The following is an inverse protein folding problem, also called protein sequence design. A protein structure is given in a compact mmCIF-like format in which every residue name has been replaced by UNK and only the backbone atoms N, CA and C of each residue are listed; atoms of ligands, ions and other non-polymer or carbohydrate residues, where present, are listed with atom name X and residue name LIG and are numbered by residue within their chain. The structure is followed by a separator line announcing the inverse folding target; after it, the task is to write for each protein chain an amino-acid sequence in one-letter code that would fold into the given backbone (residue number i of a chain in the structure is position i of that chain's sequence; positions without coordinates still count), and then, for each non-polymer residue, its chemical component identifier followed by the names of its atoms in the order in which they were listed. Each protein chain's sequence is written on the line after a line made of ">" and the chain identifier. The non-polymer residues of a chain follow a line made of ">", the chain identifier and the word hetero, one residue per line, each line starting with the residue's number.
data_IF_323450519873
#
_entry.id   IF_323450519873
#
_cell.length_a   1.000
_cell.length_b   1.000
_cell.length_c   1.000
_cell.angle_alpha   90.00
_cell.angle_beta   90.00
_cell.angle_gamma   90.00
#
_symmetry.space_group_name_H-M   'P 1'
#
loop_
_entity.id
_entity.type
_entity.pdbx_description
1 polymer ?
#
# COMPACT_ATOMS: atom_id res chain seq x y z
N UNK A 1 -11.34 9.54 -11.66
CA UNK A 1 -10.05 8.64 -13.00
C UNK A 1 -10.05 7.11 -12.55
N UNK A 2 -10.42 6.85 -11.62
CA UNK A 2 -10.42 4.82 -11.39
C UNK A 2 -11.34 4.31 -12.17
N UNK A 3 -12.84 4.98 -12.23
CA UNK A 3 -14.00 4.76 -12.99
C UNK A 3 -13.39 4.78 -14.75
N UNK A 4 -12.67 5.31 -15.21
CA UNK A 4 -12.66 4.94 -16.43
C UNK A 4 -11.84 3.66 -16.79
N UNK A 5 -11.05 3.65 -15.99
CA UNK A 5 -10.37 1.73 -16.11
C UNK A 5 -10.90 1.21 -16.00
N UNK A 6 -12.11 1.09 -15.11
CA UNK A 6 -12.85 -0.04 -15.05
C UNK A 6 -14.28 -0.18 -15.94
N UNK A 7 -14.34 1.51 -16.81
CA UNK A 7 -15.65 1.44 -17.64
C UNK A 7 -16.25 0.49 -18.51
N UNK A 8 -15.33 -0.17 -19.14
CA UNK A 8 -15.47 -1.24 -19.91
C UNK A 8 -15.96 -2.57 -19.29
N UNK A 9 -15.57 -2.75 -18.09
CA UNK A 9 -16.06 -4.02 -17.02
C UNK A 9 -17.29 -3.72 -16.42
N UNK A 10 -17.94 -2.95 -16.19
CA UNK A 10 -19.03 -2.44 -15.37
C UNK A 10 -20.04 -3.62 -15.50
N UNK A 11 -20.07 -4.41 -16.46
CA UNK A 11 -21.12 -5.21 -16.43
C UNK A 11 -20.65 -6.85 -16.47
N UNK A 12 -19.14 -6.96 -16.42
CA UNK A 12 -18.73 -8.14 -16.39
C UNK A 12 -18.05 -8.65 -14.75
N UNK A 13 -18.77 -10.08 -14.87
CA UNK A 13 -18.07 -10.38 -13.38
C UNK A 13 -17.18 -10.65 -12.48
N UNK A 14 -16.68 -10.62 -11.54
CA UNK A 14 -15.85 -10.32 -11.20
C UNK A 14 -14.28 -11.62 -11.54
N UNK A 15 -14.78 -12.59 -11.91
CA UNK A 15 -14.35 -13.82 -12.39
C UNK A 15 -13.72 -13.66 -13.56
N UNK A 16 -13.85 -12.53 -14.55
CA UNK A 16 -13.86 -12.04 -15.78
C UNK A 16 -12.74 -10.77 -15.68
N UNK A 17 -12.60 -10.53 -14.64
CA UNK A 17 -11.65 -9.60 -14.35
C UNK A 17 -10.02 -9.64 -13.10
N UNK A 18 -9.10 -9.20 -13.98
CA UNK A 18 -7.97 -9.57 -13.64
C UNK A 18 -7.44 -9.28 -12.33
N UNK A 19 -6.62 -10.02 -11.42
CA UNK A 19 -6.24 -9.58 -10.03
C UNK A 19 -6.30 -8.07 -9.46
N UNK A 20 -5.29 -7.00 -10.20
CA UNK A 20 -5.72 -5.83 -10.44
C UNK A 20 -6.71 -5.39 -10.47
N UNK A 21 -7.56 -5.61 -11.02
CA UNK A 21 -8.76 -4.79 -11.41
C UNK A 21 -9.91 -5.21 -10.11
N UNK A 22 -9.65 -6.53 -10.10
CA UNK A 22 -10.25 -6.39 -9.03
C UNK A 22 -9.89 -6.15 -6.85
N UNK A 23 -8.98 -5.53 -6.95
CA UNK A 23 -8.29 -4.74 -6.40
C UNK A 23 -8.60 -3.48 -6.21
N UNK A 24 -8.78 -2.78 -7.68
CA UNK A 24 -9.63 -1.67 -7.79
C UNK A 24 -10.75 -1.87 -7.43
N UNK A 25 -11.60 -2.42 -8.21
CA UNK A 25 -12.84 -2.44 -7.89
C UNK A 25 -13.16 -2.73 -6.17
N UNK A 26 -12.58 -3.97 -5.45
CA UNK A 26 -12.87 -3.00 -4.25
C UNK A 26 -12.79 -2.34 -3.44
N UNK A 27 -11.13 -1.58 -3.67
CA UNK A 27 -11.60 -0.08 -2.90
C UNK A 27 -12.52 0.79 -3.58
N UNK A 28 -13.01 0.41 -4.56
CA UNK A 28 -13.72 1.81 -5.32
C UNK A 28 -14.98 1.40 -4.24
N UNK A 29 -15.39 0.19 -4.36
CA UNK A 29 -16.50 -0.27 -3.25
C UNK A 29 -16.69 0.29 -1.60
N UNK A 30 -15.35 0.16 -0.68
CA UNK A 30 -14.91 0.45 0.25
C UNK A 30 -15.15 2.23 0.25
N UNK A 31 -14.71 2.50 -0.45
CA UNK A 31 -14.64 4.23 -0.90
C UNK A 31 -15.96 4.58 -1.06
N UNK A 32 -17.01 4.32 -1.96
CA UNK A 32 -18.37 4.54 -2.07
C UNK A 32 -19.11 4.65 -0.83
N UNK A 33 -19.02 4.35 0.73
CA UNK A 33 -19.48 4.85 2.07
C UNK A 33 -18.92 5.71 2.56
N UNK A 34 -17.94 6.42 1.97
CA UNK A 34 -17.47 7.77 2.04
C UNK A 34 -16.22 7.23 3.74
N UNK A 35 -15.95 6.23 4.41
CA UNK A 35 -14.82 6.17 5.22
C UNK A 35 -14.37 7.19 5.74
N UNK A 36 -14.21 7.13 7.26
CA UNK A 36 -13.21 7.90 7.39
C UNK A 36 -11.95 7.78 8.19
N UNK A 37 -12.03 6.45 7.99
CA UNK A 37 -10.95 5.40 8.11
C UNK A 37 -10.77 4.30 6.89
N UNK A 38 -9.54 3.87 6.02
CA UNK A 38 -9.43 3.08 5.14
C UNK A 38 -8.53 1.96 5.96
N UNK A 39 -9.10 0.60 6.16
CA UNK A 39 -8.24 -0.49 6.61
C UNK A 39 -7.84 -1.11 4.94
N UNK A 40 -6.19 -1.71 5.31
CA UNK A 40 -5.79 -2.24 4.14
C UNK A 40 -5.13 -3.77 4.81
N UNK A 41 -5.75 -4.85 4.57
CA UNK A 41 -5.05 -5.97 5.45
C UNK A 41 -4.31 -7.01 4.32
N UNK A 42 -2.86 -6.46 3.85
CA UNK A 42 -2.30 -7.54 2.90
C UNK A 42 -2.92 -7.45 0.98
N UNK A 43 -3.33 -6.39 1.24
CA UNK A 43 -4.39 -5.81 -0.24
C UNK A 43 -3.77 -6.14 -1.29
N UNK A 44 -2.31 -6.21 -1.19
CA UNK A 44 -1.29 -6.01 -2.37
C UNK A 44 -0.84 -7.67 -2.74
N UNK A 45 -0.76 -8.90 -1.86
CA UNK A 45 -0.11 -9.93 -1.64
C UNK A 45 -0.13 -11.10 -2.36
N UNK A 46 -1.73 -10.95 -3.07
CA UNK A 46 -2.17 -12.11 -4.49
C UNK A 46 -1.49 -11.29 -5.73
N UNK A 47 -1.12 -10.52 -5.61
CA UNK A 47 -0.36 -9.94 -6.72
C UNK A 47 1.09 -10.45 -7.81
N UNK A 48 1.02 -10.46 -8.57
CA UNK A 48 2.88 -10.72 -8.88
C UNK A 48 3.33 -9.00 -9.23
N UNK A 49 4.50 -9.27 -9.16
CA UNK A 49 5.37 -8.02 -8.89
C UNK A 49 4.97 -6.79 -9.39
N UNK A 50 4.71 -6.82 -11.01
CA UNK A 50 4.76 -5.74 -11.88
C UNK A 50 2.95 -5.19 -12.01
N UNK A 51 2.29 -6.03 -11.75
CA UNK A 51 0.58 -5.46 -11.12
C UNK A 51 1.27 -5.07 -10.11
N UNK A 52 1.39 -5.50 -9.04
CA UNK A 52 1.79 -4.79 -7.58
C UNK A 52 1.74 -3.18 -7.72
N UNK A 53 2.69 -2.86 -8.54
CA UNK A 53 3.65 -1.74 -8.44
C UNK A 53 2.66 -0.90 -9.05
N UNK A 54 1.82 -1.22 -9.92
CA UNK A 54 1.25 -0.56 -10.94
C UNK A 54 -0.42 0.10 -9.82
N UNK A 55 -0.78 -1.26 -9.20
CA UNK A 55 -1.61 -1.32 -8.38
C UNK A 55 -1.50 0.07 -6.95
N UNK A 56 -0.54 -0.90 -6.30
CA UNK A 56 0.07 0.34 -5.74
C UNK A 56 0.09 1.72 -6.18
N UNK A 57 0.34 1.93 -6.88
CA UNK A 57 0.69 3.54 -7.41
C UNK A 57 -0.66 3.97 -7.84
N UNK A 58 -1.97 3.12 -7.98
CA UNK A 58 -3.57 3.82 -8.96
C UNK A 58 -3.55 4.36 -7.49
N UNK A 59 -3.89 2.77 -6.01
CA UNK A 59 -4.44 3.08 -4.95
C UNK A 59 -4.03 4.45 -4.01
N UNK A 60 -2.67 4.21 -4.14
CA UNK A 60 -2.17 5.85 -3.35
C UNK A 60 -2.38 6.74 -3.94
N UNK A 61 -2.50 7.41 -5.17
CA UNK A 61 -3.23 8.50 -5.97
C UNK A 61 -4.41 8.68 -5.42
N UNK A 62 -5.31 7.10 -5.47
CA UNK A 62 -6.98 7.41 -4.95
C UNK A 62 -7.24 7.99 -3.44
N UNK A 63 -5.98 7.29 -2.42
CA UNK A 63 -6.32 7.44 -1.06
C UNK A 63 -5.76 9.15 -1.07
N UNK A 64 -4.68 9.66 -1.66
CA UNK A 64 -4.17 10.90 -1.98
C UNK A 64 -5.19 11.53 -2.12
N UNK A 65 -5.93 11.56 -3.16
CA UNK A 65 -7.20 12.75 -3.66
C UNK A 65 -8.46 12.68 -3.33
N UNK A 66 -8.74 11.64 -2.35
CA UNK A 66 -10.08 11.22 -1.22
C UNK A 66 -9.56 11.65 0.16
N UNK A 67 -8.13 12.41 0.41
CA UNK A 67 -8.23 12.62 1.47
C UNK A 67 -8.17 11.66 3.09
N UNK A 68 -7.95 10.49 2.54
CA UNK A 68 -8.00 9.08 3.37
C UNK A 68 -7.56 9.18 4.67
N UNK A 69 -7.70 9.06 5.95
CA UNK A 69 -6.50 8.39 6.79
C UNK A 69 -6.66 7.39 6.30
N UNK A 70 -5.54 6.14 6.28
CA UNK A 70 -4.98 4.90 5.61
C UNK A 70 -4.36 4.15 6.56
N UNK A 71 -4.75 3.30 7.59
CA UNK A 71 -3.95 2.29 8.24
C UNK A 71 -3.87 0.66 7.23
N UNK A 72 -2.74 0.94 6.70
CA UNK A 72 -2.11 -0.73 5.95
C UNK A 72 -1.53 -1.71 6.55
N UNK A 73 -2.11 -3.20 6.71
CA UNK A 73 -1.05 -4.39 7.50
C UNK A 73 -0.36 -4.82 5.98
N UNK A 74 0.95 -5.18 6.47
CA UNK A 74 1.44 -5.59 5.37
C UNK A 74 2.78 -6.28 5.89
N UNK A 75 3.53 -7.31 4.99
CA UNK A 75 4.92 -7.73 5.60
C UNK A 75 5.97 -7.80 4.55
N UNK A 76 5.02 -6.68 3.50
CA UNK A 76 6.51 -6.31 2.67
C UNK A 76 6.75 -4.85 3.31
N UNK A 77 8.51 -4.79 3.84
CA UNK A 77 9.03 -3.84 3.90
C UNK A 77 9.06 -2.45 2.81
N UNK A 78 8.99 -3.02 1.43
CA UNK A 78 9.70 -2.20 0.68
C UNK A 78 7.73 -1.54 0.14
N UNK A 79 6.96 -2.18 0.26
CA UNK A 79 5.34 -1.14 -0.21
C UNK A 79 5.37 -0.50 1.45
N UNK A 80 5.52 -0.74 2.53
CA UNK A 80 5.74 -0.15 3.63
C UNK A 80 5.85 1.05 3.33
N UNK A 81 7.59 1.40 3.30
CA UNK A 81 7.88 2.58 2.83
C UNK A 81 7.56 3.52 1.76
N UNK A 82 7.38 2.57 0.95
CA UNK A 82 6.70 3.43 -0.54
C UNK A 82 5.55 4.09 0.04
N UNK A 83 4.42 3.60 0.64
CA UNK A 83 3.43 4.35 0.46
C UNK A 83 3.25 5.02 1.55
N UNK A 84 3.82 4.47 2.83
CA UNK A 84 3.23 5.18 4.14
C UNK A 84 3.55 6.34 4.77
N UNK A 85 3.40 7.23 5.28
CA UNK A 85 4.23 8.77 6.07
C UNK A 85 4.69 8.27 7.22
N UNK A 86 4.22 7.27 8.15
CA UNK A 86 4.96 6.59 9.10
C UNK A 86 4.79 5.00 9.60
N UNK A 87 5.57 4.14 9.56
CA UNK A 87 5.71 2.47 9.42
C UNK A 87 5.84 2.46 10.86
N UNK A 88 4.69 1.56 11.41
CA UNK A 88 5.29 0.70 13.00
C UNK A 88 5.70 -0.71 12.44
N UNK A 89 6.71 -1.17 13.24
CA UNK A 89 7.12 -1.78 13.39
C UNK A 89 6.32 -3.04 14.74
N UNK A 90 5.90 -4.08 14.64
CA UNK A 90 5.68 -4.96 15.53
C UNK A 90 6.74 -5.66 15.94
N UNK A 91 6.48 -6.09 17.13
CA UNK A 91 7.51 -7.25 18.18
C UNK A 91 6.95 -8.89 17.81
N UNK A 92 7.86 -9.96 17.83
CA UNK A 92 6.95 -11.25 17.97
C UNK A 92 5.86 -11.25 19.17
N UNK A 93 5.16 -12.27 19.18
CA UNK A 93 4.36 -12.64 20.17
C UNK A 93 4.06 -12.49 21.40
N UNK A 94 4.10 -11.95 22.23
CA UNK A 94 2.66 -11.06 22.37
C UNK A 94 3.42 -9.70 21.51
N UNK A 95 2.64 -9.27 20.27
CA UNK A 95 2.68 -8.43 19.74
C UNK A 95 2.82 -6.93 20.33
N UNK A 96 3.79 -5.79 20.25
CA UNK A 96 3.68 -4.60 20.73
C UNK A 96 4.37 -3.62 19.71
N UNK A 97 4.49 -2.37 20.09
CA UNK A 97 5.00 -1.57 18.83
C UNK A 97 6.52 -1.52 19.19
N UNK A 98 7.50 -1.73 18.58
CA UNK A 98 8.87 -2.14 18.57
C UNK A 98 9.40 -0.26 18.17
N UNK A 99 8.84 -0.17 17.21
CA UNK A 99 9.59 1.20 16.86
C UNK A 99 8.21 2.10 15.43
N UNK A 100 8.56 2.99 15.70
CA UNK A 100 7.85 3.71 14.74
C UNK A 100 8.83 4.92 14.18
N UNK A 101 8.20 4.69 12.56
CA UNK A 101 9.38 5.53 11.81
C UNK A 101 8.81 6.20 11.32
N UNK A 102 8.92 8.01 10.82
CA UNK A 102 8.49 8.82 10.05
C UNK A 102 9.33 8.53 8.83
N UNK A 103 8.54 8.54 7.47
CA UNK A 103 9.25 7.96 6.54
C UNK A 103 9.12 9.81 5.49
N UNK A 104 10.35 10.11 5.44
CA UNK A 104 10.21 11.43 5.50
C UNK A 104 12.05 11.51 3.92
N UNK A 105 10.99 11.72 3.13
CA UNK A 105 12.12 11.77 1.49
C UNK A 105 11.78 13.01 0.26
N UNK A 106 13.02 13.62 -0.04
CA UNK A 106 12.73 14.54 -0.69
C UNK A 106 12.24 14.12 -2.16
N UNK A 107 11.35 14.98 -2.08
CA UNK A 107 10.10 14.80 -3.13
C UNK A 107 9.67 13.47 -3.04
N UNK A 108 9.15 13.26 -2.64
CA UNK A 108 8.20 11.94 -2.29
C UNK A 108 6.81 12.38 -3.10
N UNK A 109 6.91 10.70 -3.96
CA UNK A 109 5.73 10.72 -5.31
C UNK A 109 4.49 9.48 -5.08
N UNK A 110 4.52 8.94 -5.76
CA UNK A 110 4.25 7.57 -6.17
C UNK A 110 5.24 6.74 -5.70
N UNK A 111 4.44 5.45 -5.03
CA UNK A 111 4.95 4.74 -4.71
C UNK A 111 6.28 3.48 -5.26
N UNK A 112 5.91 3.79 -7.02
CA UNK A 112 7.02 3.11 -7.66
C UNK A 112 8.17 4.15 -7.60
N UNK A 113 7.68 6.14 -7.60
CA UNK A 113 9.04 6.55 -7.99
C UNK A 113 9.56 6.81 -6.36
N UNK A 114 9.31 6.49 -5.43
CA UNK A 114 9.70 6.65 -3.93
C UNK A 114 10.61 5.11 -3.67
N UNK A 115 10.07 4.40 -4.36
CA UNK A 115 11.33 3.30 -4.51
C UNK A 115 12.53 3.53 -4.74
N UNK A 116 13.00 4.88 -5.78
CA UNK A 116 14.48 5.10 -6.71
C UNK A 116 15.09 6.56 -5.82
N UNK A 117 13.99 6.94 -4.81
CA UNK A 117 14.65 7.45 -4.05
C UNK A 117 16.19 7.43 -2.76
N UNK A 118 16.91 8.14 -2.87
CA UNK A 118 18.11 7.77 -2.08
C UNK A 118 17.82 7.45 -0.88
N UNK A 119 16.74 8.00 0.25
CA UNK A 119 16.30 7.68 1.20
C UNK A 119 15.74 6.62 1.58
N UNK A 120 14.84 6.12 0.50
CA UNK A 120 14.26 4.86 0.50
C UNK A 120 15.26 3.53 0.90
N UNK A 121 16.20 3.52 0.29
CA UNK A 121 17.39 2.38 0.84
C UNK A 121 17.82 2.57 2.40
N UNK A 122 17.80 3.48 2.96
CA UNK A 122 18.47 3.93 4.21
C UNK A 122 17.03 3.78 4.98
N UNK A 123 15.72 3.65 4.71
CA UNK A 123 14.57 3.22 5.99
C UNK A 123 14.46 1.69 5.49
N UNK A 124 14.60 1.09 4.61
CA UNK A 124 14.83 0.00 4.28
C UNK A 124 15.65 -1.17 4.90
N UNK A 125 17.22 -0.87 4.92
CA UNK A 125 17.77 -1.44 5.93
C UNK A 125 17.71 -1.06 7.29
N UNK A 126 17.24 0.06 7.67
CA UNK A 126 16.69 -0.32 9.20
C UNK A 126 15.62 -0.84 9.35
N UNK A 127 14.72 -0.71 8.90
CA UNK A 127 13.27 -1.42 9.19
C UNK A 127 14.05 -3.03 9.07
N UNK A 128 14.79 -3.19 8.42
CA UNK A 128 14.64 -4.63 8.18
C UNK A 128 15.59 -5.43 9.33
N UNK A 129 16.65 -4.62 9.79
CA UNK A 129 17.19 -4.58 10.64
C UNK A 129 16.55 -4.83 12.29
N UNK A 130 15.48 -3.99 12.33
CA UNK A 130 14.14 -4.20 13.34
C UNK A 130 13.32 -5.08 13.14
N UNK A 131 13.38 -5.95 12.31
CA UNK A 131 12.45 -7.36 11.56
C UNK A 131 13.38 -8.26 11.69
N UNK A 132 14.80 -8.41 11.73
CA UNK A 132 15.73 -9.27 11.29
C UNK A 132 16.03 -9.96 12.93
N UNK A 133 15.87 -9.61 13.95
CA UNK A 133 16.44 -9.65 15.09
C UNK A 133 16.15 -11.43 15.99
N UNK A 134 15.43 -12.09 14.91
CA UNK A 134 15.61 -13.35 15.08
C UNK A 134 15.84 -14.29 14.47
N UNK A 135 17.39 -14.81 14.29
CA UNK A 135 17.70 -15.88 13.82
C UNK A 135 18.68 -16.20 14.98
#
# INVERSE_FOLDING_TARGET
>A
MLFRSLGDFIYKYPSNLSGGMRQRAALIRTLAINPDILLLDEAFSALDYQTRLAVSDDVWKIIKNEGKTTIMITHDVAEAISMADRVVVLSDRPASVKKIYSIDMDNKGTPTHNRNLKEFRFYYNDIWKDIDIHV
#
